data_IF_206970760689
#
_entry.id   IF_206970760689
#
_cell.length_a   1.000
_cell.length_b   1.000
_cell.length_c   1.000
_cell.angle_alpha   90.00
_cell.angle_beta   90.00
_cell.angle_gamma   90.00
#
_symmetry.space_group_name_H-M   'P 1'
#
loop_
_entity.id
_entity.type
_entity.pdbx_description
1 polymer ?
#
# COMPACT_ATOMS: atom_id res chain seq x y z
N UNK A 1 14.08 4.77 14.60
CA UNK A 1 13.02 3.37 15.22
C UNK A 1 13.30 2.47 13.93
N UNK A 2 13.94 1.05 14.23
CA UNK A 2 13.77 0.35 13.02
C UNK A 2 13.02 -0.51 12.47
N UNK A 3 12.07 0.00 12.55
CA UNK A 3 10.70 -0.62 12.67
C UNK A 3 10.39 -0.35 11.08
N UNK A 4 9.39 -1.26 10.34
CA UNK A 4 8.42 -0.66 9.70
C UNK A 4 6.94 -1.44 9.71
N UNK A 5 5.84 -0.69 9.56
CA UNK A 5 4.68 -0.79 9.06
C UNK A 5 4.57 -0.82 8.12
N UNK A 6 2.72 -1.86 7.92
CA UNK A 6 1.89 -1.58 7.35
C UNK A 6 0.53 -2.03 7.29
N UNK A 7 -0.41 -1.61 6.32
CA UNK A 7 -1.63 -1.82 6.98
C UNK A 7 -2.43 -1.66 5.50
N UNK A 8 -3.45 -2.18 5.80
CA UNK A 8 -4.59 -2.43 4.87
C UNK A 8 -5.98 -1.69 5.27
N UNK A 9 -6.41 -0.31 4.15
CA UNK A 9 -7.47 0.85 4.28
C UNK A 9 -8.29 0.71 3.43
N UNK A 10 -9.85 1.00 3.76
CA UNK A 10 -10.29 1.45 2.92
C UNK A 10 -11.11 2.42 2.18
N UNK A 11 -10.16 3.25 2.76
CA UNK A 11 -10.01 4.66 2.38
C UNK A 11 -10.84 5.81 3.29
N UNK A 12 -11.34 4.84 4.33
CA UNK A 12 -11.84 5.88 5.55
C UNK A 12 -10.75 5.33 6.56
N UNK A 13 -10.97 4.43 7.21
CA UNK A 13 -10.41 3.99 8.31
C UNK A 13 -9.15 2.67 7.49
N UNK A 14 -8.33 2.75 8.85
CA UNK A 14 -7.54 1.14 8.73
C UNK A 14 -7.89 0.10 9.27
N UNK A 15 -7.89 -1.06 8.78
CA UNK A 15 -8.78 -2.20 8.73
C UNK A 15 -7.84 -3.54 9.52
N UNK A 16 -6.47 -3.39 8.69
CA UNK A 16 -5.38 -4.20 9.58
C UNK A 16 -4.40 -3.47 9.48
N UNK A 17 -3.28 -3.65 10.61
CA UNK A 17 -2.42 -2.94 10.69
C UNK A 17 -1.12 -4.06 11.11
N UNK A 18 -0.29 -4.63 10.80
CA UNK A 18 1.19 -5.23 10.93
C UNK A 18 2.51 -4.23 11.37
N UNK A 19 3.48 -4.75 12.32
CA UNK A 19 4.50 -4.12 12.23
C UNK A 19 5.69 -5.19 12.22
N UNK A 20 7.41 -4.81 11.80
CA UNK A 20 7.95 -5.97 11.61
C UNK A 20 9.34 -4.94 11.28
N UNK A 21 10.53 -5.78 11.95
CA UNK A 21 12.10 -4.85 11.60
C UNK A 21 12.00 -5.01 10.07
N UNK A 22 11.58 -5.83 9.21
CA UNK A 22 11.61 -5.79 7.38
C UNK A 22 10.30 -5.45 7.09
N UNK A 23 10.58 -4.58 6.64
CA UNK A 23 9.44 -3.97 5.39
C UNK A 23 8.35 -4.81 4.77
N UNK A 24 8.93 -5.85 4.34
CA UNK A 24 8.18 -7.13 3.54
C UNK A 24 7.59 -8.20 4.81
N UNK A 25 8.49 -8.37 5.76
CA UNK A 25 7.44 -9.20 6.60
C UNK A 25 5.60 -8.39 7.37
N UNK A 26 6.27 -7.21 7.38
CA UNK A 26 5.26 -5.93 7.79
C UNK A 26 3.78 -6.46 6.57
N UNK A 27 4.18 -6.51 5.50
CA UNK A 27 3.18 -6.73 4.45
C UNK A 27 2.98 -8.02 4.64
N UNK A 28 3.49 -8.92 4.62
CA UNK A 28 3.29 -10.31 4.62
C UNK A 28 2.54 -10.52 6.09
N UNK A 29 2.42 -10.22 6.84
CA UNK A 29 1.83 -9.97 8.48
C UNK A 29 0.49 -9.66 7.95
N UNK A 30 0.20 -8.44 7.04
CA UNK A 30 -1.28 -7.75 6.86
C UNK A 30 -1.72 -8.76 5.92
N UNK A 31 -1.19 -9.48 4.59
CA UNK A 31 -1.31 -10.08 3.93
C UNK A 31 -2.25 -11.52 4.49
N UNK A 32 -1.33 -11.74 5.32
CA UNK A 32 -1.66 -13.30 6.38
C UNK A 32 -2.96 -13.42 7.20
N UNK A 33 -3.15 -11.49 8.07
CA UNK A 33 -3.96 -11.53 8.57
C UNK A 33 -5.29 -11.34 7.69
N UNK A 34 -5.49 -10.60 6.98
CA UNK A 34 -6.57 -10.61 5.67
C UNK A 34 -7.05 -11.86 5.87
N UNK A 35 -6.02 -12.92 5.06
CA UNK A 35 -6.56 -14.21 4.36
C UNK A 35 -7.25 -15.10 5.87
N UNK A 36 -6.54 -15.10 7.17
CA UNK A 36 -7.28 -15.44 8.53
C UNK A 36 -8.70 -15.19 8.66
N UNK A 37 -8.68 -13.45 8.43
CA UNK A 37 -9.75 -12.80 8.90
C UNK A 37 -10.99 -13.05 7.30
N UNK A 38 -10.57 -13.74 6.55
CA UNK A 38 -11.40 -13.63 5.35
C UNK A 38 -12.27 -12.56 4.70
N UNK A 39 -10.82 -11.13 4.80
CA UNK A 39 -10.95 -9.68 4.47
C UNK A 39 -10.66 -10.21 3.23
N UNK A 40 -11.33 -9.42 2.03
CA UNK A 40 -11.27 -9.47 0.39
C UNK A 40 -10.67 -7.71 0.31
N UNK A 41 -9.47 -8.30 -0.37
CA UNK A 41 -8.49 -7.00 -0.34
C UNK A 41 -8.51 -6.21 -2.00
N UNK A 42 -9.64 -6.91 -2.85
CA UNK A 42 -10.10 -6.37 -4.60
C UNK A 42 -10.28 -4.80 -4.37
N UNK A 43 -10.86 -4.28 -3.40
CA UNK A 43 -10.61 -3.08 -3.10
C UNK A 43 -10.01 -1.88 -1.95
N UNK A 44 -9.36 -2.42 -1.59
CA UNK A 44 -8.54 -1.84 -0.29
C UNK A 44 -6.89 -1.22 -1.08
N UNK A 45 -7.01 -0.09 -0.45
CA UNK A 45 -4.90 0.25 -0.39
C UNK A 45 -4.09 -0.23 0.47
N UNK A 46 -2.99 -0.72 0.14
CA UNK A 46 -2.02 -1.16 0.74
C UNK A 46 -1.31 0.13 1.34
N UNK A 47 -0.99 0.33 2.51
CA UNK A 47 -0.68 0.79 3.06
C UNK A 47 1.02 0.60 3.74
N UNK A 48 2.21 1.26 3.61
CA UNK A 48 3.54 0.70 4.22
C UNK A 48 4.03 1.58 4.24
N UNK A 49 5.32 1.90 5.83
CA UNK A 49 6.24 3.19 5.42
C UNK A 49 7.72 2.85 5.18
N UNK A 50 7.48 1.98 4.57
CA UNK A 50 9.10 1.37 3.80
C UNK A 50 9.11 1.63 2.35
N UNK A 51 10.04 1.90 1.33
CA UNK A 51 10.43 1.39 0.25
C UNK A 51 9.56 0.58 -0.35
N UNK A 52 8.52 1.08 -1.57
CA UNK A 52 8.41 -0.13 -2.76
C UNK A 52 9.03 -0.52 -3.75
N UNK A 53 9.59 -1.26 -3.27
CA UNK A 53 10.43 -2.19 -4.36
C UNK A 53 9.57 -3.49 -5.20
N UNK A 54 10.02 -3.91 -6.37
CA UNK A 54 9.33 -4.74 -7.36
C UNK A 54 8.88 -5.88 -6.74
N UNK A 55 9.93 -6.65 -5.23
CA UNK A 55 9.30 -7.26 -4.57
C UNK A 55 8.10 -7.60 -3.86
N UNK A 56 7.87 -5.77 -3.23
CA UNK A 56 6.59 -5.61 -2.47
C UNK A 56 5.81 -5.30 -3.43
N UNK A 57 5.72 -4.98 -4.70
CA UNK A 57 4.61 -5.06 -5.77
C UNK A 57 4.19 -6.20 -6.21
N UNK A 58 4.77 -7.43 -6.16
CA UNK A 58 4.96 -8.34 -6.41
C UNK A 58 3.92 -9.30 -5.40
N UNK A 59 3.82 -8.42 -4.40
CA UNK A 59 3.52 -9.27 -2.86
C UNK A 59 1.74 -8.41 -3.38
N UNK A 60 1.72 -6.91 -3.20
CA UNK A 60 0.64 -6.25 -3.38
C UNK A 60 -0.73 -6.67 -4.69
N UNK A 61 0.81 -7.17 -5.68
CA UNK A 61 -0.37 -7.94 -6.50
C UNK A 61 -1.14 -8.91 -6.26
N UNK A 62 0.03 -10.12 -5.66
CA UNK A 62 -0.33 -11.04 -5.15
C UNK A 62 -1.94 -11.34 -4.36
N UNK A 63 -1.23 -10.13 -3.35
CA UNK A 63 -3.05 -9.97 -2.40
C UNK A 63 -4.29 -9.18 -3.53
N UNK A 64 -3.83 -8.62 -4.40
CA UNK A 64 -5.06 -8.36 -5.34
C UNK A 64 -5.30 -6.37 -5.07
N UNK A 65 -4.51 -6.11 -4.21
CA UNK A 65 -4.88 -4.37 -3.88
C UNK A 65 -4.89 -3.57 -5.76
N UNK A 66 -5.31 -2.57 -5.41
CA UNK A 66 -5.55 -2.17 -7.00
C UNK A 66 -4.42 -0.90 -6.57
N UNK A 67 -4.31 -0.54 -5.51
CA UNK A 67 -3.31 0.74 -4.83
C UNK A 67 -2.26 0.29 -3.55
N UNK A 68 -0.95 0.93 -4.00
CA UNK A 68 0.11 1.14 -2.98
C UNK A 68 0.62 2.45 -2.66
N UNK A 69 0.23 2.78 -1.39
CA UNK A 69 1.12 4.25 -0.95
C UNK A 69 1.88 3.81 0.26
N UNK A 70 3.17 4.97 0.25
CA UNK A 70 4.08 4.81 1.18
C UNK A 70 4.42 5.93 1.49
N UNK A 71 4.92 6.21 2.78
CA UNK A 71 5.69 7.28 3.29
C UNK A 71 6.96 7.81 2.50
N UNK A 72 7.50 7.03 2.12
CA UNK A 72 8.95 6.65 0.73
C UNK A 72 8.49 6.51 -0.49
N UNK A 73 9.58 6.55 -0.90
CA UNK A 73 10.02 6.53 -2.82
C UNK A 73 9.36 4.89 -3.27
N UNK A 74 9.14 4.53 -4.03
CA UNK A 74 9.06 3.53 -5.04
C UNK A 74 10.44 3.91 -5.70
N UNK A 75 11.22 2.23 -6.45
CA UNK A 75 12.01 2.08 -6.91
C UNK A 75 11.44 2.31 -8.39
N UNK A 76 12.21 2.82 -9.58
CA UNK A 76 12.03 2.70 -11.13
C UNK A 76 11.52 1.17 -11.59
N UNK A 77 12.12 0.08 -11.29
CA UNK A 77 11.45 -1.11 -11.20
C UNK A 77 10.02 -1.42 -10.89
N UNK A 78 9.93 -0.80 -9.49
CA UNK A 78 8.77 -0.81 -9.26
C UNK A 78 7.76 0.03 -9.77
N UNK A 79 7.93 0.84 -10.09
CA UNK A 79 6.64 1.93 -11.29
C UNK A 79 6.48 1.19 -12.50
N UNK A 80 7.64 0.81 -13.45
CA UNK A 80 7.16 -0.30 -14.30
C UNK A 80 6.67 -1.57 -13.97
N UNK A 81 6.69 -2.06 -13.10
CA UNK A 81 6.05 -3.15 -12.88
C UNK A 81 4.71 -3.05 -12.16
N UNK A 82 4.26 -1.58 -11.98
CA UNK A 82 2.89 -1.65 -11.55
C UNK A 82 2.16 -1.34 -12.50
N UNK A 83 3.21 -0.68 -13.35
CA UNK A 83 2.40 -0.14 -15.06
C UNK A 83 1.46 -1.23 -15.68
N UNK A 84 2.30 -2.73 -15.50
CA UNK A 84 2.31 -3.60 -15.80
C UNK A 84 1.45 -4.81 -15.59
N UNK A 85 1.31 -4.38 -13.75
CA UNK A 85 0.22 -5.21 -13.54
C UNK A 85 -1.26 -4.42 -13.00
N UNK A 86 -1.42 -3.13 -13.32
CA UNK A 86 -2.29 -2.29 -13.15
C UNK A 86 -3.11 -1.89 -11.92
N UNK A 87 -1.64 -1.29 -11.11
CA UNK A 87 -1.29 -0.93 -9.73
C UNK A 87 -0.81 0.43 -9.72
N UNK A 88 -1.89 1.04 -9.22
CA UNK A 88 -1.83 2.95 -8.83
C UNK A 88 -0.16 2.73 -7.59
N UNK A 89 0.42 3.48 -7.74
CA UNK A 89 1.89 3.39 -6.86
C UNK A 89 1.85 5.06 -6.49
N UNK A 90 1.34 5.39 -5.06
CA UNK A 90 1.63 6.41 -5.16
C UNK A 90 2.99 6.47 -3.34
N UNK A 91 4.16 7.33 -3.65
CA UNK A 91 5.05 7.57 -2.95
C UNK A 91 5.20 8.98 -2.18
N UNK A 92 5.58 9.06 -0.90
CA UNK A 92 6.09 10.49 -0.40
C UNK A 92 4.51 10.74 0.33
N UNK A 93 3.63 10.09 0.56
CA UNK A 93 2.31 10.46 1.29
C UNK A 93 2.43 11.16 2.65
N UNK A 94 1.97 12.19 2.52
CA UNK A 94 2.02 13.19 3.84
C UNK A 94 -0.02 13.34 4.23
N UNK A 95 -0.24 13.86 5.04
CA UNK A 95 -1.88 14.69 5.30
C UNK A 95 -1.42 15.99 4.39
N UNK A 96 -2.78 15.94 3.49
CA UNK A 96 -2.55 16.69 2.61
C UNK A 96 -2.42 16.76 1.13
N UNK A 97 -0.77 15.88 0.82
CA UNK A 97 -0.09 15.50 -0.63
C UNK A 97 0.41 14.39 -0.28
N UNK A 98 0.26 14.06 -1.82
CA UNK A 98 1.13 12.59 -2.08
C UNK A 98 1.82 12.81 -3.64
N UNK A 99 2.91 11.97 -4.16
CA UNK A 99 3.46 11.85 -5.01
C UNK A 99 3.00 10.59 -5.95
N UNK A 100 1.67 10.67 -7.41
CA UNK A 100 1.53 9.77 -8.20
C UNK A 100 2.66 9.52 -9.10
N UNK A 101 2.94 7.97 -8.90
CA UNK A 101 3.78 7.98 -9.77
C UNK A 101 3.60 6.60 -11.04
N UNK A 102 2.80 6.38 -10.86
CA UNK A 102 1.97 5.25 -11.85
C UNK A 102 0.09 5.07 -11.52
N UNK A 103 -0.47 4.65 -12.25
CA UNK A 103 -2.09 4.28 -12.48
C UNK A 103 -3.00 5.73 -12.66
N UNK A 104 -4.29 5.25 -12.25
CA UNK A 104 -4.65 6.52 -11.90
C UNK A 104 -5.38 6.77 -10.37
N UNK A 105 -5.49 7.57 -10.51
CA UNK A 105 -5.62 8.55 -8.92
C UNK A 105 -7.24 8.16 -8.86
N UNK A 106 -7.85 7.19 -7.61
CA UNK A 106 -8.93 6.48 -7.02
C UNK A 106 -9.49 7.96 -6.51
N UNK A 107 -10.91 8.23 -6.94
CA UNK A 107 -11.70 9.69 -6.88
C UNK A 107 -11.58 8.90 -5.33
N UNK A 108 -10.78 9.08 -3.78
CA UNK A 108 -11.09 9.77 -2.68
C UNK A 108 -12.40 10.86 -2.52
N UNK A 109 -13.84 10.45 -1.80
CA UNK A 109 -13.89 12.05 -1.81
C UNK A 109 -13.12 12.54 -0.39
N UNK A 110 -13.17 13.73 -0.42
CA UNK A 110 -12.39 14.02 0.62
C UNK A 110 -13.45 14.02 1.48
N UNK A 111 -13.37 13.62 2.78
CA UNK A 111 -13.72 13.55 4.22
C UNK A 111 -13.14 14.70 4.57
N UNK A 112 -14.21 15.72 4.48
CA UNK A 112 -13.47 17.26 5.05
C UNK A 112 -13.01 17.10 6.69
N UNK A 113 -11.62 17.05 7.31
CA UNK A 113 -11.42 17.67 8.44
C UNK A 113 -12.47 17.86 9.56
N UNK A 114 -12.78 16.98 10.47
CA UNK A 114 -13.61 17.66 11.60
C UNK A 114 -13.14 18.44 12.47
#
# INVERSE_FOLDING_TARGET
>A
RGIHGAALSDGERLLLVAEDVGRHNAVDKVKGEALLQGIPTEDLILLSTGRISSEMLLKAARMGVPLVASRTSPTEMAVGLAEQLDITVCGYVRPGSLDLYCGHALHAEAVPPA
#
